data_IF_613308286905
#
_entry.id   IF_613308286905
#
_cell.length_a   1.000
_cell.length_b   1.000
_cell.length_c   1.000
_cell.angle_alpha   90.00
_cell.angle_beta   90.00
_cell.angle_gamma   90.00
#
_symmetry.space_group_name_H-M   'P 1'
#
loop_
_entity.id
_entity.type
_entity.pdbx_description
1 polymer ?
#
# COMPACT_ATOMS: atom_id res chain seq x y z
N UNK A 1 42.82 -16.42 17.10
CA UNK A 1 42.20 -16.44 15.48
C UNK A 1 40.67 -16.73 15.85
N UNK A 2 39.91 -17.34 17.18
CA UNK A 2 38.56 -17.87 17.03
C UNK A 2 37.48 -16.79 17.69
N UNK A 3 38.29 -15.39 17.90
CA UNK A 3 37.16 -14.64 18.97
C UNK A 3 36.85 -13.48 17.49
N UNK A 4 37.94 -13.60 16.89
CA UNK A 4 37.43 -12.73 15.85
C UNK A 4 36.01 -13.34 14.83
N UNK A 5 36.16 -14.64 14.91
CA UNK A 5 35.07 -15.20 14.05
C UNK A 5 33.55 -15.30 14.79
N UNK A 6 33.81 -15.26 16.02
CA UNK A 6 32.21 -15.19 17.10
C UNK A 6 31.97 -13.84 16.97
N UNK A 7 32.61 -12.46 16.98
CA UNK A 7 32.24 -11.23 16.36
C UNK A 7 31.73 -10.99 15.14
N UNK A 8 31.94 -11.67 14.32
CA UNK A 8 31.31 -11.61 13.09
C UNK A 8 29.96 -12.36 12.95
N UNK A 9 29.85 -13.30 13.60
CA UNK A 9 28.97 -14.52 13.74
C UNK A 9 27.73 -13.23 14.33
N UNK A 10 27.75 -13.12 15.76
CA UNK A 10 27.28 -12.06 16.48
C UNK A 10 26.93 -10.92 15.61
N UNK A 11 27.47 -10.33 14.60
CA UNK A 11 26.94 -8.79 13.53
C UNK A 11 26.15 -9.40 13.15
N UNK A 12 26.36 -10.39 12.12
CA UNK A 12 25.55 -11.35 10.98
C UNK A 12 24.14 -11.63 11.60
N UNK A 13 23.88 -11.93 12.92
CA UNK A 13 22.89 -12.35 13.59
C UNK A 13 21.77 -11.34 13.77
N UNK A 14 22.66 -9.88 14.29
CA UNK A 14 21.59 -8.68 14.65
C UNK A 14 21.33 -7.55 13.63
N UNK A 15 21.94 -7.94 12.27
CA UNK A 15 21.35 -7.68 11.00
C UNK A 15 19.61 -7.96 10.91
N UNK A 16 19.88 -9.45 10.64
CA UNK A 16 18.58 -10.56 10.44
C UNK A 16 17.36 -9.93 11.55
N UNK A 17 17.05 -9.28 12.02
CA UNK A 17 15.89 -9.06 13.07
C UNK A 17 15.47 -7.37 13.06
N UNK A 18 15.43 -6.74 11.48
CA UNK A 18 14.63 -5.47 11.34
C UNK A 18 13.86 -5.86 9.92
N UNK A 19 12.85 -6.18 9.93
CA UNK A 19 12.18 -6.76 8.60
C UNK A 19 10.47 -6.44 9.06
N UNK A 20 9.87 -5.33 8.44
CA UNK A 20 7.87 -5.68 8.25
C UNK A 20 8.17 -6.11 6.89
N UNK A 21 7.42 -7.71 7.07
CA UNK A 21 6.66 -8.36 5.94
C UNK A 21 5.53 -7.56 5.76
N UNK A 22 4.98 -7.14 4.61
CA UNK A 22 3.64 -6.79 3.90
C UNK A 22 2.77 -7.85 2.71
N UNK A 23 1.94 -8.40 3.31
CA UNK A 23 0.89 -9.03 2.08
C UNK A 23 -0.12 -8.59 2.01
N UNK A 24 -0.35 -8.33 0.39
CA UNK A 24 -2.04 -7.66 -0.14
C UNK A 24 -3.08 -9.30 0.18
N UNK A 25 -4.11 -9.01 0.80
CA UNK A 25 -5.20 -9.89 0.47
C UNK A 25 -5.41 -10.17 -0.63
N UNK A 26 -5.88 -11.38 -1.61
CA UNK A 26 -6.06 -11.52 -2.96
C UNK A 26 -7.66 -10.70 -3.16
N UNK A 27 -8.43 -9.96 -2.49
CA UNK A 27 -9.31 -8.68 -3.23
C UNK A 27 -9.11 -7.56 -2.55
N UNK A 28 -9.95 -7.07 -3.64
CA UNK A 28 -10.01 -5.20 -3.58
C UNK A 28 -11.63 -5.02 -3.82
N UNK A 29 -11.79 -4.47 -2.21
CA UNK A 29 -13.57 -4.14 -2.56
C UNK A 29 -13.72 -2.96 -2.70
N UNK A 30 -14.70 -3.27 -3.78
CA UNK A 30 -15.09 -1.26 -3.89
C UNK A 30 -16.61 -1.04 -3.63
N UNK A 31 -17.05 0.21 -3.33
CA UNK A 31 -17.48 0.69 -2.56
C UNK A 31 -18.38 2.08 -3.08
N UNK A 32 -19.40 2.51 -3.04
CA UNK A 32 -20.02 3.67 -3.61
C UNK A 32 -19.10 4.41 -2.52
N UNK A 33 -18.72 6.20 -3.85
CA UNK A 33 -17.94 7.05 -3.01
C UNK A 33 -18.63 8.56 -3.53
N UNK A 34 -19.19 9.21 -3.44
CA UNK A 34 -19.82 10.32 -3.81
C UNK A 34 -19.23 11.29 -4.46
N UNK A 35 -17.84 12.03 -4.29
CA UNK A 35 -17.08 12.72 -5.35
C UNK A 35 -16.61 12.05 -6.74
N UNK A 36 -16.18 10.84 -6.05
CA UNK A 36 -15.54 9.80 -7.28
C UNK A 36 -16.28 8.74 -7.68
N UNK A 37 -17.54 8.53 -7.62
CA UNK A 37 -18.08 7.03 -7.66
C UNK A 37 -18.02 6.34 -6.92
N UNK A 38 -16.53 5.85 -6.81
CA UNK A 38 -16.34 4.47 -6.42
C UNK A 38 -14.81 4.83 -5.61
N UNK A 39 -15.03 3.93 -4.52
CA UNK A 39 -13.53 4.04 -3.24
C UNK A 39 -13.31 2.27 -3.28
N UNK A 40 -12.10 1.86 -4.11
CA UNK A 40 -10.96 0.73 -4.08
C UNK A 40 -10.74 1.03 -2.57
N UNK A 41 -11.07 -0.22 -1.65
CA UNK A 41 -9.96 -0.87 -0.23
C UNK A 41 -8.81 -2.21 -0.86
N UNK A 42 -7.76 -1.80 -1.26
CA UNK A 42 -6.91 -2.89 -1.04
C UNK A 42 -6.12 -2.92 0.61
N UNK A 43 -6.33 -3.97 1.38
CA UNK A 43 -6.51 -4.33 2.48
C UNK A 43 -5.17 -5.10 2.31
N UNK A 44 -4.17 -4.91 3.34
CA UNK A 44 -2.88 -5.71 3.43
C UNK A 44 -2.36 -6.17 5.03
N UNK A 45 -1.91 -7.14 5.23
CA UNK A 45 -1.86 -8.03 6.23
C UNK A 45 -0.35 -7.22 6.45
N UNK A 46 0.06 -6.63 7.54
CA UNK A 46 1.30 -6.50 8.55
C UNK A 46 1.67 -7.00 9.50
N UNK A 47 2.81 -7.72 9.30
CA UNK A 47 3.78 -8.49 10.83
C UNK A 47 4.81 -7.89 10.69
N UNK A 48 5.72 -7.84 11.38
CA UNK A 48 7.15 -7.53 11.74
C UNK A 48 7.61 -7.62 13.51
N UNK A 49 8.28 -6.88 13.63
CA UNK A 49 8.96 -6.71 15.13
C UNK A 49 9.75 -5.54 15.16
N UNK A 50 9.26 -4.78 16.59
CA UNK A 50 9.57 -3.84 17.26
C UNK A 50 11.21 -3.37 16.76
N UNK A 51 11.76 -1.82 16.59
CA UNK A 51 12.76 -2.13 16.92
C UNK A 51 13.42 -1.91 17.98
N UNK A 52 15.35 -1.58 18.40
CA UNK A 52 15.65 -1.12 19.11
C UNK A 52 15.70 0.66 19.64
N UNK A 53 15.17 0.70 18.55
CA UNK A 53 14.89 2.33 18.94
C UNK A 53 13.39 2.55 19.75
N UNK A 54 12.64 1.55 19.47
CA UNK A 54 11.45 1.54 20.27
C UNK A 54 11.69 0.68 21.79
N UNK A 55 12.89 0.44 21.93
CA UNK A 55 12.88 -0.48 22.85
C UNK A 55 12.14 -1.86 23.14
N UNK A 56 11.90 -2.66 22.12
CA UNK A 56 11.00 -3.52 22.24
C UNK A 56 10.75 -3.90 21.21
N UNK A 57 11.26 -5.36 21.61
CA UNK A 57 11.29 -6.61 20.25
C UNK A 57 10.14 -7.18 19.65
N UNK A 58 9.18 -7.09 20.40
CA UNK A 58 7.55 -7.81 20.50
C UNK A 58 7.41 -7.34 18.85
N UNK A 59 6.66 -8.66 18.43
CA UNK A 59 6.20 -8.89 17.34
C UNK A 59 4.64 -8.21 17.66
N UNK A 60 4.33 -7.48 16.54
CA UNK A 60 3.17 -6.79 15.88
C UNK A 60 2.55 -7.26 14.67
N UNK A 61 1.37 -7.42 14.67
CA UNK A 61 0.58 -7.59 13.51
C UNK A 61 -0.17 -7.31 13.38
N UNK A 62 -1.25 -6.45 11.76
CA UNK A 62 -1.88 -6.00 11.96
C UNK A 62 -2.69 -5.90 10.71
N UNK A 63 -3.85 -5.36 9.87
CA UNK A 63 -4.16 -5.27 8.56
C UNK A 63 -3.99 -3.60 8.78
N UNK A 64 -3.70 -3.10 7.36
CA UNK A 64 -3.69 -1.86 7.11
C UNK A 64 -4.46 -1.40 5.68
N UNK A 65 -4.46 -0.71 4.97
CA UNK A 65 -5.16 -0.24 3.93
C UNK A 65 -4.57 1.41 3.31
N UNK A 66 -4.86 0.53 1.57
CA UNK A 66 -4.57 1.58 0.91
C UNK A 66 -5.60 1.70 -0.03
N UNK A 67 -5.89 3.28 -0.59
CA UNK A 67 -7.26 3.13 -1.05
C UNK A 67 -6.94 4.15 -2.23
N UNK A 68 -7.84 3.36 -3.13
CA UNK A 68 -8.02 4.29 -4.47
C UNK A 68 -9.62 4.47 -4.99
N UNK A 69 -9.45 6.01 -5.66
CA UNK A 69 -10.57 6.55 -5.73
C UNK A 69 -10.74 6.72 -7.42
N UNK A 70 -12.05 6.55 -8.12
CA UNK A 70 -12.08 6.42 -9.27
C UNK A 70 -13.61 6.76 -9.38
N UNK A 71 -13.77 7.72 -10.74
CA UNK A 71 -15.57 7.91 -11.37
C UNK A 71 -15.54 6.75 -12.55
N UNK A 72 -14.53 5.89 -12.68
CA UNK A 72 -15.29 4.22 -13.27
C UNK A 72 -14.49 3.09 -12.58
N UNK A 73 -15.30 2.13 -13.41
CA UNK A 73 -15.05 0.99 -12.14
C UNK A 73 -15.37 -0.11 -13.84
N UNK A 74 -14.61 0.54 -15.08
CA UNK A 74 -14.36 -0.70 -16.19
C UNK A 74 -12.98 0.09 -17.33
N UNK A 75 -12.46 -1.32 -17.92
CA UNK A 75 -11.39 -1.07 -18.76
C UNK A 75 -10.57 -0.63 -17.87
N UNK A 76 -9.79 0.10 -18.93
CA UNK A 76 -8.17 0.59 -18.16
C UNK A 76 -8.47 2.39 -17.20
N UNK A 77 -7.78 2.24 -16.59
CA UNK A 77 -7.96 3.77 -15.87
C UNK A 77 -6.29 4.45 -15.60
N UNK A 78 -5.69 5.15 -16.34
CA UNK A 78 -4.79 5.52 -16.14
C UNK A 78 -4.91 6.36 -15.14
N UNK A 79 -3.49 6.05 -14.45
CA UNK A 79 -3.36 7.05 -12.68
C UNK A 79 -3.40 8.65 -12.83
N UNK A 80 -3.70 9.20 -13.83
CA UNK A 80 -3.88 10.50 -13.90
C UNK A 80 -5.36 10.61 -13.59
N UNK A 81 -6.61 10.07 -13.62
CA UNK A 81 -7.95 9.59 -13.30
C UNK A 81 -8.09 9.41 -11.91
N UNK A 82 -6.75 8.67 -11.33
CA UNK A 82 -7.06 8.01 -9.92
C UNK A 82 -6.98 9.52 -9.09
N UNK A 83 -6.65 8.66 -8.05
CA UNK A 83 -6.48 9.53 -6.94
C UNK A 83 -6.22 8.22 -5.35
N UNK A 84 -5.05 8.18 -5.15
CA UNK A 84 -4.20 7.46 -4.32
C UNK A 84 -4.31 7.89 -3.49
N UNK A 85 -4.19 7.37 -1.66
CA UNK A 85 -4.23 7.63 -0.28
C UNK A 85 -4.02 6.51 0.65
N UNK A 86 -3.06 6.74 1.53
CA UNK A 86 -3.01 5.62 2.44
C UNK A 86 -4.06 5.89 3.60
N UNK A 87 -4.72 6.98 3.60
CA UNK A 87 -5.57 7.07 4.51
C UNK A 87 -6.91 7.51 3.69
N UNK A 88 -8.24 6.82 4.37
CA UNK A 88 -9.66 6.84 4.02
C UNK A 88 -10.35 8.11 4.00
N UNK A 89 -10.73 8.38 2.86
CA UNK A 89 -12.10 9.74 2.55
C UNK A 89 -10.44 11.07 2.71
N UNK A 90 -9.25 10.60 2.10
CA UNK A 90 -8.34 11.54 2.00
C UNK A 90 -7.51 11.77 1.09
N UNK A 91 -8.88 12.20 -0.14
CA UNK A 91 -8.59 12.51 -1.49
C UNK A 91 -7.75 14.10 -1.90
N UNK A 92 -7.20 14.40 -0.73
CA UNK A 92 -6.87 16.11 -0.95
C UNK A 92 -5.38 16.36 -0.48
N UNK A 93 -4.33 16.93 -0.84
CA UNK A 93 -3.47 17.52 0.14
C UNK A 93 -3.62 17.74 1.43
N UNK A 94 -2.62 16.37 2.19
CA UNK A 94 -1.60 16.31 1.74
C UNK A 94 -1.17 14.89 1.73
N UNK A 95 -2.38 14.09 1.63
CA UNK A 95 -2.90 12.61 2.04
C UNK A 95 -3.00 11.99 0.37
N UNK A 96 -3.37 12.63 -0.78
CA UNK A 96 -3.19 12.44 -2.15
C UNK A 96 -1.90 12.25 -2.55
N UNK A 97 -1.49 11.29 -3.00
CA UNK A 97 -0.14 10.71 -3.76
C UNK A 97 -0.28 11.81 -5.02
N UNK A 98 0.91 12.68 -5.16
CA UNK A 98 0.75 13.11 -6.51
C UNK A 98 1.91 12.50 -7.18
N UNK A 99 2.04 12.85 -8.82
CA UNK A 99 2.61 12.37 -9.41
C UNK A 99 2.50 11.09 -9.61
N UNK A 100 1.25 10.17 -9.13
CA UNK A 100 1.41 8.72 -9.63
C UNK A 100 1.74 8.48 -11.31
N UNK A 101 2.05 7.25 -11.69
CA UNK A 101 2.08 6.72 -13.11
C UNK A 101 1.37 5.07 -12.56
N UNK A 102 1.17 5.10 -13.97
CA UNK A 102 0.72 3.64 -14.23
C UNK A 102 -0.70 3.30 -14.91
N UNK A 103 -1.66 2.57 -14.19
CA UNK A 103 -3.68 2.40 -14.41
C UNK A 103 -3.38 1.33 -13.43
N UNK A 104 -4.88 1.03 -13.17
CA UNK A 104 -5.51 -0.32 -12.64
C UNK A 104 -6.76 -0.64 -14.23
N UNK A 105 -6.54 -1.66 -14.41
CA UNK A 105 -7.88 -2.45 -15.59
C UNK A 105 -8.65 -3.43 -14.85
N UNK A 106 -9.77 -2.83 -14.93
CA UNK A 106 -10.97 -3.60 -14.49
C UNK A 106 -11.03 -4.72 -16.25
N UNK A 107 -11.04 -5.95 -15.61
CA UNK A 107 -10.85 -7.16 -16.73
C UNK A 107 -12.66 -7.42 -17.03
N UNK A 108 -13.06 -7.47 -15.82
CA UNK A 108 -14.22 -8.36 -15.67
C UNK A 108 -15.16 -7.50 -14.67
N UNK A 109 -16.11 -8.00 -14.36
CA UNK A 109 -16.67 -7.72 -13.41
C UNK A 109 -16.46 -8.01 -11.99
N UNK A 110 -15.21 -9.08 -11.97
CA UNK A 110 -14.62 -9.65 -10.56
C UNK A 110 -13.46 -9.78 -10.53
N UNK A 111 -12.59 -8.85 -11.34
CA UNK A 111 -11.53 -9.12 -11.88
C UNK A 111 -10.82 -7.29 -11.99
N UNK A 112 -9.90 -7.22 -11.40
CA UNK A 112 -9.12 -6.23 -11.78
C UNK A 112 -7.40 -6.05 -11.39
N UNK A 113 -6.89 -5.54 -12.48
CA UNK A 113 -5.20 -5.51 -12.24
C UNK A 113 -4.88 -4.14 -12.34
N UNK A 114 -3.91 -4.10 -10.99
CA UNK A 114 -3.65 -2.78 -10.25
C UNK A 114 -1.42 -2.66 -11.15
N UNK A 115 -1.45 -1.67 -11.47
CA UNK A 115 -0.40 -1.66 -12.05
C UNK A 115 0.37 -0.22 -12.14
N UNK A 116 0.73 0.11 -10.61
CA UNK A 116 0.90 1.69 -10.65
C UNK A 116 2.58 1.56 -10.41
N UNK A 117 3.25 3.14 -10.23
CA UNK A 117 4.85 3.37 -9.98
C UNK A 117 4.12 4.65 -9.36
N UNK A 118 5.08 4.34 -7.90
CA UNK A 118 4.98 5.38 -7.06
C UNK A 118 6.17 6.10 -6.96
N UNK A 119 5.98 8.03 -7.05
CA UNK A 119 7.07 8.64 -7.01
C UNK A 119 8.04 8.76 -5.24
N UNK A 120 9.20 8.52 -5.74
CA UNK A 120 10.27 8.79 -4.87
C UNK A 120 10.54 10.33 -4.89
N UNK A 121 10.41 11.13 -4.03
CA UNK A 121 10.82 12.31 -3.96
C UNK A 121 12.63 12.50 -3.20
N UNK A 122 13.20 13.57 -3.91
CA UNK A 122 13.99 14.13 -3.24
C UNK A 122 14.16 15.18 -1.37
N UNK A 123 14.49 15.50 -0.93
CA UNK A 123 14.92 16.69 -0.19
C UNK A 123 14.67 17.95 -0.54
N UNK A 124 14.25 18.21 -2.26
CA UNK A 124 13.72 19.33 -2.91
C UNK A 124 11.82 19.07 -3.36
N UNK A 125 11.60 17.87 -2.80
CA UNK A 125 9.98 17.58 -3.01
C UNK A 125 10.10 17.53 -4.72
N UNK A 126 11.10 17.28 -5.79
CA UNK A 126 11.36 16.90 -6.85
C UNK A 126 11.20 15.54 -6.97
N UNK A 127 10.84 14.79 -8.22
CA UNK A 127 10.11 13.31 -8.08
C UNK A 127 11.34 12.78 -9.09
N UNK A 128 12.37 12.25 -8.11
CA UNK A 128 13.70 11.24 -8.50
C UNK A 128 13.57 10.24 -9.09
N UNK A 129 13.04 9.18 -8.42
CA UNK A 129 12.95 8.11 -9.36
C UNK A 129 11.19 7.67 -9.26
N UNK A 130 10.73 6.37 -9.59
CA UNK A 130 9.46 6.21 -10.16
C UNK A 130 9.66 4.81 -9.70
N UNK A 131 9.21 3.66 -8.79
CA UNK A 131 9.01 2.43 -8.38
C UNK A 131 8.28 1.72 -8.38
N UNK A 132 8.10 0.59 -8.62
CA UNK A 132 6.64 -0.36 -8.77
C UNK A 132 6.02 -0.29 -7.58
N UNK A 133 4.62 -0.09 -7.31
CA UNK A 133 3.88 -0.03 -6.17
C UNK A 133 3.45 -1.65 -5.19
N UNK A 134 4.29 -1.64 -4.32
CA UNK A 134 4.88 -2.93 -3.51
C UNK A 134 3.12 -3.99 -3.85
N UNK A 135 2.16 -3.54 -3.72
CA UNK A 135 0.99 -4.12 -4.25
C UNK A 135 0.55 -4.25 -5.26
N UNK A 136 1.36 -3.87 -6.81
CA UNK A 136 0.98 -4.19 -8.12
C UNK A 136 0.25 -5.55 -8.15
N UNK A 137 -0.60 -6.11 -8.90
CA UNK A 137 -0.58 -7.40 -9.07
C UNK A 137 -2.21 -7.50 -9.71
N UNK A 138 -2.75 -8.91 -9.76
CA UNK A 138 -4.53 -8.90 -9.90
C UNK A 138 -4.92 -9.81 -8.97
N UNK A 139 -6.52 -9.40 -8.70
CA UNK A 139 -6.71 -9.27 -7.81
C UNK A 139 -8.54 -9.84 -7.91
N UNK A 140 -8.88 -10.34 -7.09
CA UNK A 140 -10.72 -10.42 -7.03
C UNK A 140 -11.78 -9.03 -6.67
N UNK A 141 -12.06 -8.92 -7.49
CA UNK A 141 -12.83 -7.20 -7.59
C UNK A 141 -14.12 -7.72 -6.88
N UNK A 142 -14.83 -6.88 -5.56
CA UNK A 142 -15.86 -7.06 -5.02
C UNK A 142 -16.75 -6.11 -4.65
N UNK A 143 -17.27 -5.96 -5.72
CA UNK A 143 -18.77 -4.86 -5.71
C UNK A 143 -19.39 -4.65 -4.09
N UNK A 144 -19.22 -3.62 -3.31
CA UNK A 144 -20.24 -3.61 -2.02
C UNK A 144 -21.10 -2.70 -1.90
N UNK A 145 -22.69 -2.81 -2.12
CA UNK A 145 -23.57 -1.74 -1.84
C UNK A 145 -23.51 -1.01 -0.63
N UNK A 146 -23.49 0.53 -1.39
CA UNK A 146 -23.31 1.49 -0.44
C UNK A 146 -22.11 2.12 -0.12
N UNK A 147 -21.73 2.84 0.99
CA UNK A 147 -20.52 3.64 1.25
C UNK A 147 -19.93 2.83 2.05
N UNK A 148 -18.14 2.51 2.28
CA UNK A 148 -17.42 1.42 3.30
C UNK A 148 -17.68 2.00 4.38
N UNK A 149 -17.81 1.34 5.39
CA UNK A 149 -17.37 1.58 6.52
C UNK A 149 -16.37 2.35 7.18
N UNK A 150 -16.49 3.49 7.79
CA UNK A 150 -14.92 3.94 7.93
C UNK A 150 -14.03 3.37 8.84
N UNK A 151 -13.11 3.15 8.70
CA UNK A 151 -11.83 2.58 8.99
C UNK A 151 -10.99 3.15 9.95
N UNK A 152 -11.13 3.12 11.57
CA UNK A 152 -10.07 3.73 12.39
C UNK A 152 -8.89 3.16 12.58
N UNK A 153 -8.05 4.04 12.57
CA UNK A 153 -6.71 3.41 12.60
C UNK A 153 -6.13 3.68 13.73
N UNK A 154 -5.89 2.70 14.71
CA UNK A 154 -5.51 3.11 16.20
C UNK A 154 -4.15 3.69 16.05
#
# INVERSE_FOLDING_TARGET
MKIKLFLLLIIICITASCGSVRKPYKEILAYDYGEFQHELRLTYHTKGRGNIHTYSLAKYEFDDFDWIYTNKLEGKIEADSLVFSHYQRKTEYPWKQSKLKGHIEVLSDSSIVVSLLMPRYDDSNNVKSWEPYQFNGAYRLIKKEGTGPLVEKD
#
